data_IF_833847938978
#
_entry.id   IF_833847938978
#
_cell.length_a   1.000
_cell.length_b   1.000
_cell.length_c   1.000
_cell.angle_alpha   90.00
_cell.angle_beta   90.00
_cell.angle_gamma   90.00
#
_symmetry.space_group_name_H-M   'P 1'
#
loop_
_entity.id
_entity.type
_entity.pdbx_description
1 polymer ?
#
# COMPACT_ATOMS: atom_id res chain seq x y z
N UNK A 1 -33.00 10.34 29.77
CA UNK A 1 -33.01 9.66 28.28
C UNK A 1 -33.17 10.73 27.06
N UNK A 2 -33.54 12.40 27.14
CA UNK A 2 -33.56 13.55 26.29
C UNK A 2 -32.32 13.98 25.83
N UNK A 3 -31.78 14.30 27.12
CA UNK A 3 -30.52 14.96 27.47
C UNK A 3 -29.77 14.29 26.50
N UNK A 4 -28.99 12.89 27.25
CA UNK A 4 -28.28 11.86 26.63
C UNK A 4 -28.25 12.31 25.09
N UNK A 5 -30.09 11.85 24.35
CA UNK A 5 -30.17 11.71 22.59
C UNK A 5 -29.78 13.51 22.23
N UNK A 6 -30.26 14.92 23.06
CA UNK A 6 -29.28 16.29 22.41
C UNK A 6 -28.21 15.70 22.78
N UNK A 7 -27.09 15.88 23.24
CA UNK A 7 -26.30 15.26 23.74
C UNK A 7 -25.59 14.86 22.39
N UNK A 8 -26.00 13.66 22.16
CA UNK A 8 -25.28 12.58 21.20
C UNK A 8 -25.76 13.80 19.73
N UNK A 9 -27.05 14.30 19.34
CA UNK A 9 -27.30 14.91 18.31
C UNK A 9 -26.08 16.04 17.85
N UNK A 10 -25.75 16.48 18.84
CA UNK A 10 -24.94 17.84 18.80
C UNK A 10 -23.85 17.55 18.90
N UNK A 11 -22.94 16.43 19.64
CA UNK A 11 -21.85 15.71 18.83
C UNK A 11 -21.77 15.11 17.70
N UNK A 12 -22.83 14.70 17.08
CA UNK A 12 -23.01 13.97 15.85
C UNK A 12 -22.89 15.08 14.91
N UNK A 13 -23.43 16.42 15.14
CA UNK A 13 -23.84 17.54 14.09
C UNK A 13 -22.13 18.15 14.11
N UNK A 14 -21.44 18.45 15.34
CA UNK A 14 -20.56 18.91 15.43
C UNK A 14 -19.17 18.22 14.48
N UNK A 15 -18.86 16.76 14.98
CA UNK A 15 -18.33 15.77 13.97
C UNK A 15 -18.49 16.20 12.28
N UNK A 16 -19.48 16.58 12.08
CA UNK A 16 -20.04 16.38 10.71
C UNK A 16 -19.39 17.70 10.17
N UNK A 17 -19.74 19.11 10.81
CA UNK A 17 -19.44 20.08 10.34
C UNK A 17 -17.82 19.91 10.22
N UNK A 18 -17.02 19.44 11.10
CA UNK A 18 -15.29 19.24 11.70
C UNK A 18 -15.18 18.83 9.97
N UNK A 19 -15.96 16.79 9.90
CA UNK A 19 -15.52 16.22 8.69
C UNK A 19 -15.47 17.39 7.22
N UNK A 20 -16.97 17.87 6.87
CA UNK A 20 -16.99 18.76 6.03
C UNK A 20 -15.76 20.12 5.54
N UNK A 21 -15.36 20.58 7.09
CA UNK A 21 -14.53 21.53 6.67
C UNK A 21 -13.21 21.07 6.05
N UNK A 22 -12.53 19.95 7.28
CA UNK A 22 -11.36 19.05 6.67
C UNK A 22 -11.01 18.76 5.34
N UNK A 23 -12.31 18.11 5.01
CA UNK A 23 -12.52 17.79 3.71
C UNK A 23 -12.09 18.99 1.94
N UNK A 24 -13.11 19.46 2.89
CA UNK A 24 -13.04 21.12 2.01
C UNK A 24 -11.62 21.81 2.14
N UNK A 25 -10.89 22.24 3.31
CA UNK A 25 -9.32 22.42 3.44
C UNK A 25 -8.53 21.75 2.62
N UNK A 26 -8.62 20.03 2.55
CA UNK A 26 -8.25 19.31 1.58
C UNK A 26 -8.36 19.29 0.44
N UNK A 27 -9.29 19.46 -0.58
CA UNK A 27 -9.77 19.70 -1.54
C UNK A 27 -9.25 21.20 -2.23
N UNK A 28 -9.41 22.06 -1.92
CA UNK A 28 -9.38 23.44 -1.82
C UNK A 28 -8.11 23.92 -2.53
N UNK A 29 -7.47 24.86 -3.29
CA UNK A 29 -6.78 25.18 -3.72
C UNK A 29 -5.74 25.84 -1.92
N UNK A 30 -4.32 26.00 -2.22
CA UNK A 30 -3.38 25.70 -1.69
C UNK A 30 -3.68 26.98 -0.26
N UNK A 31 -4.01 27.78 0.74
CA UNK A 31 -4.33 28.49 1.46
C UNK A 31 -3.39 28.28 2.70
N UNK A 32 -3.38 29.38 3.90
CA UNK A 32 -2.55 29.68 4.70
C UNK A 32 -2.81 28.47 6.13
N UNK A 33 -4.00 28.10 6.25
CA UNK A 33 -4.52 27.26 6.86
C UNK A 33 -3.94 25.58 6.39
N UNK A 34 -4.34 25.48 5.28
CA UNK A 34 -4.21 23.99 4.77
C UNK A 34 -2.10 23.70 4.74
N UNK A 35 -1.60 25.09 4.40
CA UNK A 35 -0.40 25.16 4.69
C UNK A 35 0.39 24.36 6.25
N UNK A 36 -0.36 25.53 6.61
CA UNK A 36 -0.12 25.22 8.28
C UNK A 36 -0.69 24.07 8.91
N UNK A 37 -1.39 23.78 8.45
CA UNK A 37 -2.68 22.34 9.19
C UNK A 37 -2.51 21.20 8.57
N UNK A 38 -1.87 21.02 7.30
CA UNK A 38 -1.58 20.44 6.29
C UNK A 38 -1.57 18.69 7.51
N UNK A 39 -1.04 18.49 7.71
CA UNK A 39 -0.17 17.25 8.97
C UNK A 39 -1.75 16.74 9.22
N UNK A 40 -2.55 17.66 10.17
CA UNK A 40 -4.22 17.36 11.10
C UNK A 40 -4.77 16.69 9.93
N UNK A 41 -5.49 17.97 8.99
CA UNK A 41 -6.01 17.85 7.62
C UNK A 41 -6.16 16.55 6.87
N UNK A 42 -4.18 15.93 6.71
CA UNK A 42 -4.36 14.45 6.10
C UNK A 42 -4.47 13.82 7.05
N UNK A 43 -3.91 13.64 8.34
CA UNK A 43 -4.28 12.49 9.58
C UNK A 43 -5.75 12.12 8.98
N UNK A 44 -7.07 12.81 9.36
CA UNK A 44 -8.02 13.41 9.10
C UNK A 44 -8.76 12.41 8.03
N UNK A 45 -8.35 12.87 6.73
CA UNK A 45 -8.44 12.73 5.62
C UNK A 45 -7.76 11.30 4.51
N UNK A 46 -6.79 11.27 4.72
CA UNK A 46 -6.21 9.46 4.16
C UNK A 46 -6.79 8.45 4.84
N UNK A 47 -7.01 7.90 6.10
CA UNK A 47 -7.59 6.68 6.39
C UNK A 47 -8.43 6.31 5.82
N UNK A 48 -9.57 7.07 5.22
CA UNK A 48 -11.18 7.17 4.51
C UNK A 48 -11.12 7.56 3.36
N UNK A 49 -10.09 8.72 2.74
CA UNK A 49 -10.27 9.12 1.27
C UNK A 49 -9.00 9.51 0.52
N UNK A 50 -8.40 8.09 -0.24
CA UNK A 50 -7.17 8.65 -0.64
C UNK A 50 -7.95 8.80 -2.28
N UNK A 51 -7.22 10.25 -2.35
CA UNK A 51 -7.72 10.53 -3.99
C UNK A 51 -6.51 10.54 -5.02
N UNK A 52 -6.70 9.43 -5.50
CA UNK A 52 -6.12 9.62 -6.81
C UNK A 52 -6.60 9.52 -8.29
N UNK A 53 -6.05 11.06 -8.58
CA UNK A 53 -6.90 11.36 -9.92
C UNK A 53 -6.32 10.70 -11.74
N UNK A 54 -5.20 10.08 -10.62
CA UNK A 54 -4.46 9.15 -12.37
C UNK A 54 -5.14 8.81 -13.34
N UNK A 55 -7.06 8.94 -13.85
CA UNK A 55 -8.15 8.25 -14.64
C UNK A 55 -8.10 8.88 -15.85
N UNK A 56 -7.19 10.62 -15.46
CA UNK A 56 -7.27 11.20 -17.17
C UNK A 56 -5.45 11.65 -16.89
N UNK A 57 -4.86 11.14 -16.50
CA UNK A 57 -3.67 11.34 -16.68
C UNK A 57 -3.02 11.70 -17.92
N UNK A 58 -2.34 12.44 -18.92
CA UNK A 58 -1.90 11.97 -20.34
C UNK A 58 -0.96 10.77 -20.88
N UNK A 59 -0.27 10.84 -19.51
CA UNK A 59 0.43 9.25 -19.73
C UNK A 59 -0.06 8.59 -19.14
N UNK A 60 -0.26 7.00 -19.37
CA UNK A 60 -1.02 6.03 -18.41
C UNK A 60 0.01 5.42 -17.79
N UNK A 61 -0.14 4.36 -16.64
CA UNK A 61 1.23 4.46 -16.03
C UNK A 61 1.97 2.82 -17.17
N UNK A 62 3.28 3.48 -17.22
CA UNK A 62 4.04 2.84 -18.50
C UNK A 62 5.12 1.51 -17.89
N UNK A 63 4.49 1.55 -16.58
CA UNK A 63 5.69 0.09 -15.86
C UNK A 63 4.59 -1.11 -15.52
N UNK A 64 5.27 -2.11 -15.28
CA UNK A 64 5.13 -2.97 -14.42
C UNK A 64 5.83 -3.16 -13.40
N UNK A 65 4.90 -3.44 -11.93
CA UNK A 65 5.90 -3.91 -11.16
C UNK A 65 5.44 -5.38 -10.41
N UNK A 66 6.76 -6.21 -10.09
CA UNK A 66 6.91 -7.31 -9.71
C UNK A 66 7.03 -6.67 -7.86
N UNK A 67 6.20 -7.40 -7.22
CA UNK A 67 6.68 -7.16 -5.61
C UNK A 67 6.76 -8.68 -4.85
N UNK A 68 8.16 -9.07 -4.90
CA UNK A 68 8.85 -10.50 -4.46
C UNK A 68 8.19 -9.73 -3.22
N UNK A 69 8.32 -11.02 -1.87
CA UNK A 69 8.18 -10.96 -0.76
C UNK A 69 8.66 -12.14 -0.14
N UNK A 70 9.93 -12.33 1.00
CA UNK A 70 10.27 -13.56 1.72
C UNK A 70 10.13 -13.37 3.38
N UNK A 71 10.42 -14.73 3.69
CA UNK A 71 10.03 -14.65 5.24
C UNK A 71 11.66 -14.58 5.65
N UNK A 72 11.82 -14.37 7.48
CA UNK A 72 12.89 -14.75 8.40
C UNK A 72 12.01 -15.03 9.38
N UNK A 73 12.76 -16.39 9.64
CA UNK A 73 12.29 -17.09 11.52
C UNK A 73 13.65 -17.04 11.96
N UNK A 74 13.61 -16.39 13.34
CA UNK A 74 14.51 -16.73 14.36
C UNK A 74 14.83 -17.89 14.97
N UNK A 75 15.71 -19.23 14.44
CA UNK A 75 15.36 -20.24 15.45
C UNK A 75 15.44 -20.53 16.97
N UNK A 76 14.97 -21.43 17.64
CA UNK A 76 15.62 -21.83 19.21
C UNK A 76 17.25 -21.73 19.08
N UNK A 77 17.88 -22.02 18.67
CA UNK A 77 19.46 -21.71 18.27
C UNK A 77 20.20 -20.33 18.09
N UNK A 78 19.30 -19.09 18.21
CA UNK A 78 19.84 -18.30 17.46
C UNK A 78 19.73 -17.46 16.24
N UNK A 79 19.89 -18.89 15.26
CA UNK A 79 20.28 -18.73 13.98
C UNK A 79 18.83 -17.95 13.25
N UNK A 80 19.09 -17.15 12.06
CA UNK A 80 17.95 -16.74 11.29
C UNK A 80 18.06 -17.51 10.14
N UNK A 81 16.93 -17.77 9.38
CA UNK A 81 16.85 -18.74 8.18
C UNK A 81 15.66 -18.07 7.40
N UNK A 82 15.71 -17.87 6.19
CA UNK A 82 15.40 -16.90 5.42
C UNK A 82 15.00 -17.78 4.00
N UNK A 83 13.92 -17.49 3.71
CA UNK A 83 13.12 -18.12 2.83
C UNK A 83 13.85 -17.58 1.59
N UNK A 84 13.17 -18.20 0.51
CA UNK A 84 13.50 -17.64 -1.06
C UNK A 84 12.52 -17.00 -1.29
N UNK A 85 12.53 -16.10 -2.40
CA UNK A 85 11.66 -15.26 -2.74
C UNK A 85 10.53 -15.77 -3.44
N UNK A 86 9.03 -14.90 -2.79
CA UNK A 86 7.85 -15.59 -3.53
C UNK A 86 7.29 -14.53 -4.13
N UNK A 87 6.59 -14.24 -5.59
CA UNK A 87 6.24 -13.35 -6.18
C UNK A 87 4.94 -13.26 -5.75
N UNK A 88 4.47 -12.18 -5.24
CA UNK A 88 3.20 -11.76 -4.73
C UNK A 88 2.03 -11.38 -5.65
N UNK A 89 2.90 -10.77 -6.95
CA UNK A 89 2.26 -10.35 -7.76
C UNK A 89 1.99 -10.99 -8.69
N UNK A 90 2.32 -12.32 -9.01
CA UNK A 90 2.20 -13.43 -9.47
C UNK A 90 0.88 -13.95 -9.27
N UNK A 91 1.06 -13.92 -7.83
CA UNK A 91 -0.58 -14.07 -7.56
C UNK A 91 -2.15 -13.85 -7.50
N UNK A 92 -1.83 -12.31 -7.44
CA UNK A 92 -2.74 -11.28 -7.81
C UNK A 92 -3.35 -11.56 -9.44
N UNK A 93 -1.85 -11.69 -10.54
CA UNK A 93 -1.71 -11.59 -11.78
C UNK A 93 -2.59 -13.13 -12.14
N UNK A 94 -2.52 -14.52 -11.55
CA UNK A 94 -3.12 -15.66 -12.14
C UNK A 94 -5.07 -15.07 -11.32
N UNK A 95 -5.23 -14.66 -10.53
CA UNK A 95 -6.80 -14.60 -10.30
C UNK A 95 -6.93 -13.81 -11.26
N UNK A 96 -6.48 -12.84 -12.23
CA UNK A 96 -7.46 -11.48 -12.87
C UNK A 96 -7.37 -12.50 -14.32
N UNK A 97 -6.00 -13.04 -14.79
CA UNK A 97 -6.08 -13.53 -15.94
C UNK A 97 -6.52 -14.30 -16.58
N UNK A 98 -6.98 -14.18 -17.66
CA UNK A 98 -8.29 -15.53 -18.15
C UNK A 98 -9.86 -14.93 -17.19
N UNK A 99 -9.83 -14.34 -16.89
CA UNK A 99 -11.40 -13.99 -15.82
C UNK A 99 -12.08 -12.79 -17.14
N UNK A 100 -13.38 -12.74 -16.82
CA UNK A 100 -14.69 -11.68 -17.28
C UNK A 100 -14.62 -10.74 -16.43
N UNK A 101 -14.90 -11.49 -14.88
CA UNK A 101 -15.21 -10.61 -14.13
C UNK A 101 -14.27 -10.73 -13.03
N UNK A 102 -12.62 -10.11 -12.94
CA UNK A 102 -12.03 -10.61 -11.80
C UNK A 102 -12.05 -9.42 -10.82
N UNK A 103 -11.86 -9.66 -9.51
CA UNK A 103 -12.25 -9.34 -8.40
C UNK A 103 -11.37 -7.74 -8.53
N UNK A 104 -12.07 -6.70 -7.87
CA UNK A 104 -11.00 -5.72 -7.64
C UNK A 104 -9.98 -5.51 -6.56
N UNK A 105 -9.99 -6.69 -5.43
CA UNK A 105 -9.17 -6.97 -5.01
C UNK A 105 -8.12 -7.22 -4.91
N UNK A 106 -8.06 -8.48 -6.13
CA UNK A 106 -7.06 -9.29 -7.16
C UNK A 106 -6.19 -8.13 -7.76
N UNK A 107 -7.08 -7.10 -8.49
CA UNK A 107 -6.61 -6.12 -9.22
C UNK A 107 -5.78 -5.18 -8.61
N UNK A 108 -6.14 -4.57 -7.11
CA UNK A 108 -5.64 -3.33 -6.96
C UNK A 108 -5.45 -3.57 -5.22
N UNK A 109 -5.45 -4.57 -4.30
CA UNK A 109 -4.39 -4.37 -3.23
C UNK A 109 -3.59 -4.56 -3.00
N UNK A 110 -2.65 -5.13 -3.52
CA UNK A 110 -1.25 -5.05 -3.20
C UNK A 110 -0.65 -3.76 -4.20
N UNK A 111 -1.28 -3.66 -5.26
CA UNK A 111 -1.14 -2.52 -6.70
C UNK A 111 -1.23 -0.95 -6.09
N UNK A 112 -2.06 -0.59 -4.48
CA UNK A 112 -2.69 0.53 -4.12
C UNK A 112 -1.78 0.80 -2.87
N UNK A 113 -1.48 -0.76 -2.37
CA UNK A 113 -0.83 -0.87 -0.69
C UNK A 113 1.26 -0.46 -1.36
N UNK A 114 1.18 -0.45 -2.81
CA UNK A 114 2.79 -0.42 -2.91
C UNK A 114 2.45 1.04 -3.18
N UNK A 115 1.14 1.27 -3.80
CA UNK A 115 1.10 3.19 -4.53
C UNK A 115 1.50 3.90 -3.34
N UNK A 116 0.39 3.92 -2.20
CA UNK A 116 0.30 4.33 -0.93
C UNK A 116 1.50 4.65 -0.18
N UNK A 117 2.52 3.55 0.18
CA UNK A 117 3.86 2.77 0.44
C UNK A 117 4.99 4.29 -0.47
N UNK A 118 4.81 3.99 -1.62
CA UNK A 118 5.54 4.81 -2.41
C UNK A 118 5.46 6.15 -2.14
N UNK A 119 4.35 7.10 -2.10
CA UNK A 119 3.97 7.84 -2.34
C UNK A 119 4.34 8.80 -1.10
N UNK A 120 3.95 7.81 0.28
CA UNK A 120 4.41 8.40 1.48
C UNK A 120 5.64 8.51 1.95
N UNK A 121 6.83 7.31 1.21
CA UNK A 121 8.30 7.11 1.74
C UNK A 121 9.11 7.79 0.51
N UNK A 122 8.74 8.33 -0.43
CA UNK A 122 9.07 9.14 -1.53
C UNK A 122 10.55 7.90 -2.26
N UNK A 123 12.00 8.20 -1.87
CA UNK A 123 12.47 7.09 -1.77
C UNK A 123 13.41 6.95 -0.51
N UNK A 124 12.80 7.32 0.55
CA UNK A 124 13.97 6.99 2.29
C UNK A 124 12.49 6.15 2.78
N UNK A 125 12.85 4.71 2.87
CA UNK A 125 12.29 3.82 3.59
C UNK A 125 12.42 4.16 5.03
N UNK A 126 12.86 4.71 5.41
CA UNK A 126 12.98 5.07 6.88
C UNK A 126 11.94 6.24 7.62
N UNK A 127 11.25 7.03 6.54
CA UNK A 127 10.15 7.98 6.92
C UNK A 127 9.21 7.49 7.95
N UNK A 128 8.84 8.54 8.68
CA UNK A 128 7.85 8.24 10.21
C UNK A 128 6.40 8.92 10.14
N UNK A 129 6.26 9.69 9.57
CA UNK A 129 5.05 10.01 9.62
C UNK A 129 3.89 8.97 9.41
N UNK A 130 2.93 9.47 10.46
CA UNK A 130 1.91 8.40 10.61
C UNK A 130 1.29 7.66 9.45
N UNK A 131 1.07 8.31 8.44
CA UNK A 131 1.03 7.76 7.19
C UNK A 131 1.57 6.57 6.41
N UNK A 132 2.80 6.78 6.50
CA UNK A 132 4.31 6.69 6.19
C UNK A 132 4.57 5.13 7.01
N UNK A 133 3.85 5.09 8.14
CA UNK A 133 3.58 3.96 9.22
C UNK A 133 2.36 3.17 9.10
N UNK A 134 1.43 3.88 8.84
CA UNK A 134 0.35 3.43 8.32
C UNK A 134 -0.01 2.58 7.32
N UNK A 135 0.99 2.95 6.02
CA UNK A 135 1.15 2.00 4.53
C UNK A 135 2.15 1.19 4.71
N UNK A 136 3.00 1.38 5.75
CA UNK A 136 3.57 0.32 5.61
C UNK A 136 3.40 -0.74 6.39
N UNK A 137 2.82 -0.29 7.55
CA UNK A 137 2.08 -1.61 8.26
C UNK A 137 0.76 -2.56 7.33
N UNK A 138 0.47 -1.83 5.92
CA UNK A 138 -0.86 -2.33 5.47
C UNK A 138 0.13 -2.82 4.44
N UNK A 139 1.16 -3.08 4.13
CA UNK A 139 2.20 -3.36 2.61
C UNK A 139 2.00 -4.91 2.95
N UNK A 140 2.65 -4.62 4.73
CA UNK A 140 3.69 -5.84 5.35
C UNK A 140 2.22 -6.58 5.97
N UNK A 141 1.24 -6.59 6.35
CA UNK A 141 -0.02 -7.22 6.38
C UNK A 141 -0.32 -8.20 5.31
N UNK A 142 0.03 -7.16 4.11
CA UNK A 142 -0.61 -8.18 3.04
C UNK A 142 0.14 -9.34 2.11
N UNK A 143 1.43 -9.10 2.58
CA UNK A 143 2.22 -9.77 2.27
C UNK A 143 2.50 -10.87 3.43
N UNK A 144 2.14 -10.87 4.59
CA UNK A 144 2.48 -11.53 5.57
C UNK A 144 1.49 -12.56 5.70
N UNK A 145 0.27 -12.18 5.33
CA UNK A 145 -1.33 -13.03 4.91
C UNK A 145 -0.71 -14.07 3.48
N UNK A 146 -0.49 -13.14 2.55
CA UNK A 146 0.07 -14.34 1.51
C UNK A 146 0.84 -14.94 1.58
N UNK A 147 1.70 -14.81 2.34
CA UNK A 147 3.16 -15.66 2.61
C UNK A 147 2.29 -16.02 3.54
N UNK A 148 1.87 -16.49 4.72
CA UNK A 148 1.21 -17.18 5.39
C UNK A 148 0.55 -18.59 4.99
N UNK A 149 -0.40 -18.05 3.62
CA UNK A 149 -1.68 -18.38 2.82
C UNK A 149 -0.27 -19.68 1.95
N UNK A 150 0.54 -19.33 1.63
CA UNK A 150 1.67 -19.93 0.31
C UNK A 150 2.46 -20.98 1.57
N UNK A 151 3.38 -20.56 2.17
CA UNK A 151 4.68 -21.31 2.80
C UNK A 151 3.86 -22.16 3.97
N UNK A 152 2.52 -21.59 4.27
CA UNK A 152 2.40 -22.46 6.03
C UNK A 152 3.61 -22.20 7.18
N UNK A 153 2.61 -21.93 8.41
CA UNK A 153 3.43 -21.89 9.45
C UNK A 153 4.07 -20.42 10.10
N UNK A 154 4.96 -20.17 10.86
CA UNK A 154 5.42 -18.83 11.44
C UNK A 154 6.62 -18.14 11.40
N UNK A 155 6.64 -17.06 10.78
CA UNK A 155 7.71 -16.30 10.50
C UNK A 155 7.71 -14.93 11.44
N UNK A 156 8.72 -14.08 11.88
CA UNK A 156 8.88 -13.26 12.71
C UNK A 156 9.02 -12.01 12.13
N UNK A 157 9.80 -12.00 10.64
CA UNK A 157 9.73 -10.93 9.68
C UNK A 157 9.43 -11.33 8.25
N UNK A 158 9.37 -9.77 7.79
CA UNK A 158 9.28 -10.21 6.10
C UNK A 158 10.16 -8.54 5.59
N UNK A 159 10.66 -9.06 4.39
CA UNK A 159 11.26 -8.44 3.45
C UNK A 159 10.53 -8.20 2.06
N UNK A 160 10.40 -7.39 1.89
CA UNK A 160 9.84 -6.89 0.32
C UNK A 160 10.66 -6.74 -0.69
N UNK A 161 10.65 -6.88 -1.96
CA UNK A 161 11.46 -5.99 -3.13
C UNK A 161 10.48 -6.10 -4.49
N UNK A 162 10.56 -4.80 -4.79
CA UNK A 162 9.99 -4.23 -5.86
C UNK A 162 10.78 -3.99 -7.20
N UNK A 163 10.55 -4.46 -8.24
CA UNK A 163 10.94 -4.77 -9.54
C UNK A 163 10.25 -4.24 -10.70
N UNK A 164 10.72 -2.96 -10.63
CA UNK A 164 9.92 -1.94 -11.54
C UNK A 164 10.19 -2.48 -13.46
N UNK A 165 9.67 -2.54 -14.16
CA UNK A 165 10.19 -2.73 -15.89
C UNK A 165 9.40 -1.75 -16.41
N UNK A 166 9.99 -0.96 -17.67
CA UNK A 166 8.69 -0.28 -18.28
C UNK A 166 8.20 -1.56 -19.05
N UNK A 167 6.76 -0.84 -19.38
CA UNK A 167 5.97 -1.49 -20.45
C UNK A 167 6.29 -1.51 -21.61
N UNK A 168 6.39 -2.70 -22.37
CA UNK A 168 6.94 -2.62 -24.18
C UNK A 168 5.88 -1.34 -24.79
N UNK A 169 6.04 -0.44 -25.59
CA UNK A 169 5.68 -0.05 -26.76
C UNK A 169 4.84 -0.87 -28.00
N UNK A 170 4.07 -0.63 -28.07
CA UNK A 170 3.18 -1.24 -29.32
C UNK A 170 3.63 -1.25 -30.62
N UNK A 171 4.26 -2.46 -31.23
CA UNK A 171 4.77 -2.44 -32.23
C UNK A 171 5.42 -4.41 -32.19
N UNK A 172 6.18 -4.40 -33.20
CA UNK A 172 6.97 -6.07 -33.42
C UNK A 172 7.94 -5.68 -32.59
N UNK A 173 7.69 -6.87 -31.53
CA UNK A 173 8.91 -6.98 -30.73
C UNK A 173 10.36 -7.58 -31.50
N UNK A 174 11.14 -6.41 -30.73
CA UNK A 174 12.60 -6.95 -30.96
C UNK A 174 13.08 -7.97 -29.76
N UNK A 175 12.69 -8.87 -29.86
CA UNK A 175 13.59 -10.22 -29.09
C UNK A 175 12.28 -10.32 -27.96
N UNK A 176 12.91 -11.21 -28.07
CA UNK A 176 12.27 -11.90 -26.48
C UNK A 176 12.68 -11.76 -25.06
N UNK A 177 13.70 -10.84 -25.12
CA UNK A 177 13.98 -10.57 -23.10
C UNK A 177 13.48 -9.89 -22.51
N UNK A 178 12.69 -9.95 -20.96
CA UNK A 178 12.12 -9.16 -20.71
C UNK A 178 12.57 -7.63 -20.98
N UNK A 179 12.33 -6.09 -20.45
CA UNK A 179 13.16 -5.31 -20.66
C UNK A 179 13.94 -5.15 -19.11
N UNK A 180 14.92 -4.43 -19.46
CA UNK A 180 15.84 -4.03 -18.49
C UNK A 180 14.98 -3.19 -17.35
N UNK A 181 15.09 -4.26 -15.96
CA UNK A 181 14.32 -2.45 -14.65
C UNK A 181 14.88 -1.85 -14.37
N UNK A 182 13.94 -0.91 -14.77
CA UNK A 182 14.22 0.79 -14.81
C UNK A 182 14.51 0.83 -12.79
N UNK A 183 13.97 0.61 -11.82
CA UNK A 183 14.48 0.45 -10.81
C UNK A 183 14.17 -1.00 -9.91
N UNK A 184 15.18 -1.37 -9.19
CA UNK A 184 14.94 -2.71 -8.28
C UNK A 184 15.10 -1.98 -6.58
N UNK A 185 14.26 -2.19 -5.96
CA UNK A 185 13.72 -1.30 -4.59
C UNK A 185 13.75 -2.38 -2.99
N UNK A 186 15.27 -2.57 -2.77
CA UNK A 186 14.87 -3.54 -1.44
C UNK A 186 14.30 -2.75 -0.22
N UNK A 187 12.96 -3.57 0.29
CA UNK A 187 12.72 -2.70 1.32
C UNK A 187 13.09 -3.38 2.07
N UNK A 188 13.12 -2.39 3.90
CA UNK A 188 13.94 -3.35 4.98
C UNK A 188 12.97 -3.98 5.71
N UNK A 189 13.58 -4.90 6.48
CA UNK A 189 13.14 -6.09 7.51
C UNK A 189 12.12 -5.14 8.24
N UNK A 190 10.85 -5.40 8.19
CA UNK A 190 9.56 -5.34 8.91
C UNK A 190 9.21 -6.76 10.21
N UNK A 191 9.35 -6.40 11.09
CA UNK A 191 8.41 -7.25 12.01
C UNK A 191 7.41 -7.38 11.85
N UNK A 192 7.02 -8.90 12.06
CA UNK A 192 5.47 -9.19 11.63
C UNK A 192 4.39 -9.38 12.64
N UNK A 193 3.21 -9.50 13.17
CA UNK A 193 2.88 -9.83 14.34
C UNK A 193 2.86 -11.30 13.85
N UNK A 194 3.02 -12.70 14.95
CA UNK A 194 3.32 -13.97 14.43
C UNK A 194 1.66 -14.02 14.26
N UNK A 195 0.99 -14.57 12.96
CA UNK A 195 0.17 -15.27 12.32
C UNK A 195 -0.05 -16.42 12.47
N UNK A 196 -0.54 -16.89 14.26
CA UNK A 196 -0.97 -17.80 14.78
C UNK A 196 -2.12 -18.19 14.01
N UNK A 197 -1.97 -19.61 13.53
CA UNK A 197 -2.86 -20.45 12.67
C UNK A 197 -4.15 -21.23 13.65
#
# INVERSE_FOLDING_TARGET
MKAGLCAAVVSCLAASVLHVLLVFLHVAPPNTVSKRYGSQINGWVFPFFEQNWRLFAPDPESVNRQILARTAHTASDGSVRVSPWFDLTAVDGSAVEHHVFPSHTAQNMLRRAWSGYADSHGGDDSVRTERAVMMRKYLANIAADRLAAHEGGTFDFVQLRVVTRPVAAPGPTVGDRPPKPSENRLLPWWKVTRHAK
#
